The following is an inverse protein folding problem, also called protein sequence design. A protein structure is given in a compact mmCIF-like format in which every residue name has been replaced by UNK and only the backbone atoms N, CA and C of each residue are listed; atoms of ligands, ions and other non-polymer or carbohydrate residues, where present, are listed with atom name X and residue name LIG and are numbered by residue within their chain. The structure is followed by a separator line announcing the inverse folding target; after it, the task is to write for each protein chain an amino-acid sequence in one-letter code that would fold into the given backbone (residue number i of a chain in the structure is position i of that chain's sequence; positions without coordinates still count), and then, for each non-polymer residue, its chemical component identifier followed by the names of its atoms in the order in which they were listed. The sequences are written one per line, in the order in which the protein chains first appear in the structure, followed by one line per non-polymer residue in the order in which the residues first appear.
data_IF_718975636053
#
_entry.id   IF_718975636053
#
_cell.length_a   1.000
_cell.length_b   1.000
_cell.length_c   1.000
_cell.angle_alpha   90.00
_cell.angle_beta   90.00
_cell.angle_gamma   90.00
#
_symmetry.space_group_name_H-M   'P 1'
#
loop_
_entity.id
_entity.type
_entity.pdbx_description
1 polymer ?
#
# COMPACT_ATOMS: atom_id res chain seq x y z
N UNK A 1 -16.79 37.59 0.25
CA UNK A 1 -15.24 37.23 0.62
C UNK A 1 -15.81 35.99 1.81
N UNK A 2 -15.75 34.98 1.43
CA UNK A 2 -15.46 33.66 2.32
C UNK A 2 -14.34 33.36 2.79
N UNK A 3 -13.98 33.02 4.30
CA UNK A 3 -12.87 32.71 4.45
C UNK A 3 -12.63 31.13 4.32
N UNK A 4 -11.76 30.85 3.41
CA UNK A 4 -11.90 29.29 3.05
C UNK A 4 -10.89 28.64 3.98
N UNK A 5 -11.54 28.16 5.58
CA UNK A 5 -10.16 27.13 6.02
C UNK A 5 -10.01 25.39 5.18
N UNK A 6 -8.63 25.40 5.02
CA UNK A 6 -8.76 24.05 4.45
C UNK A 6 -7.53 23.68 5.64
N UNK A 7 -7.23 22.37 5.36
CA UNK A 7 -6.30 21.48 6.79
C UNK A 7 -5.63 21.28 5.63
N UNK A 8 -4.42 21.63 6.26
CA UNK A 8 -2.70 21.29 6.01
C UNK A 8 -2.32 20.12 5.66
N UNK A 9 -3.12 18.86 6.06
CA UNK A 9 -2.93 17.49 6.38
C UNK A 9 -3.56 16.49 4.67
N UNK A 10 -4.06 17.51 4.22
CA UNK A 10 -5.30 16.94 3.22
C UNK A 10 -4.41 17.52 1.91
N UNK A 11 -4.56 17.13 0.70
CA UNK A 11 -4.48 17.79 -1.06
C UNK A 11 -5.89 18.15 -0.97
N UNK A 12 -6.00 19.46 -1.49
CA UNK A 12 -7.19 20.46 -1.73
C UNK A 12 -7.21 20.64 -3.50
N UNK A 13 -8.35 20.05 -3.94
CA UNK A 13 -8.66 20.60 -5.23
C UNK A 13 -9.47 22.19 -5.18
N UNK A 14 -8.67 23.55 -5.40
CA UNK A 14 -8.82 24.21 -5.68
C UNK A 14 -9.29 25.06 -7.28
N UNK A 15 -11.03 25.40 -7.23
CA UNK A 15 -11.65 25.64 -8.59
C UNK A 15 -12.32 26.86 -8.67
N UNK A 16 -11.65 27.66 -9.29
CA UNK A 16 -11.86 29.45 -9.64
C UNK A 16 -12.76 28.86 -11.01
N UNK A 17 -14.47 29.76 -10.34
CA UNK A 17 -15.26 29.59 -11.47
C UNK A 17 -15.18 31.27 -12.11
N UNK A 18 -14.85 31.26 -13.53
CA UNK A 18 -14.40 32.07 -14.55
C UNK A 18 -15.81 32.77 -14.82
N UNK A 19 -16.36 31.97 -15.92
CA UNK A 19 -17.86 31.97 -15.84
C UNK A 19 -18.65 31.11 -16.50
N UNK A 20 -20.17 31.92 -16.44
CA UNK A 20 -21.25 30.52 -16.61
C UNK A 20 -21.79 31.42 -17.62
N UNK A 21 -22.15 30.47 -19.02
CA UNK A 21 -21.87 30.69 -20.17
C UNK A 21 -23.71 29.84 -20.45
N UNK A 22 -24.23 30.33 -21.61
CA UNK A 22 -25.24 29.42 -22.37
C UNK A 22 -25.05 29.49 -23.77
N UNK A 23 -24.34 28.09 -24.25
CA UNK A 23 -24.18 27.86 -25.39
C UNK A 23 -25.15 28.24 -26.67
N UNK A 24 -24.82 29.66 -27.10
CA UNK A 24 -25.55 30.26 -28.12
C UNK A 24 -24.65 31.02 -29.46
N UNK A 25 -24.73 30.99 -30.47
CA UNK A 25 -24.16 31.33 -31.50
C UNK A 25 -23.46 32.18 -31.09
N UNK A 26 -24.31 33.35 -30.83
CA UNK A 26 -24.16 35.06 -29.97
C UNK A 26 -23.03 34.97 -29.13
N UNK A 27 -22.57 34.05 -28.33
CA UNK A 27 -21.88 33.70 -26.96
C UNK A 27 -20.32 33.53 -27.55
N UNK A 28 -19.95 33.21 -28.85
CA UNK A 28 -18.43 32.57 -29.11
C UNK A 28 -17.51 33.27 -28.91
N UNK A 29 -17.42 34.81 -28.90
CA UNK A 29 -16.54 35.44 -28.78
C UNK A 29 -16.69 35.98 -26.80
N UNK A 30 -17.49 35.78 -25.90
CA UNK A 30 -17.30 35.81 -24.81
C UNK A 30 -16.96 34.35 -24.51
N UNK A 31 -17.07 33.27 -24.81
CA UNK A 31 -16.52 31.99 -24.11
C UNK A 31 -14.58 31.85 -24.68
N UNK A 32 -14.17 32.55 -25.64
CA UNK A 32 -13.06 32.16 -26.16
C UNK A 32 -12.50 33.32 -25.10
N UNK A 33 -13.19 34.78 -24.74
CA UNK A 33 -12.19 35.36 -23.74
C UNK A 33 -12.33 34.69 -22.75
N UNK A 34 -13.46 33.67 -22.01
CA UNK A 34 -13.30 33.08 -20.73
C UNK A 34 -12.65 31.86 -20.52
N UNK A 35 -12.34 31.12 -21.72
CA UNK A 35 -11.55 29.90 -21.89
C UNK A 35 -10.01 30.73 -22.10
N UNK A 36 -9.73 32.11 -22.07
CA UNK A 36 -8.24 32.39 -22.59
C UNK A 36 -7.92 32.72 -20.95
N UNK A 37 -8.74 33.30 -20.29
CA UNK A 37 -8.85 33.75 -18.90
C UNK A 37 -8.66 32.20 -18.18
N UNK A 38 -9.28 31.39 -18.21
CA UNK A 38 -9.57 30.24 -17.89
C UNK A 38 -7.86 29.50 -17.73
N UNK A 39 -7.69 29.78 -18.61
CA UNK A 39 -6.20 28.92 -19.24
C UNK A 39 -5.11 29.56 -18.60
N UNK A 40 -5.46 31.01 -18.53
CA UNK A 40 -3.90 31.66 -18.55
C UNK A 40 -3.89 31.67 -16.39
N UNK A 41 -4.92 31.34 -15.58
CA UNK A 41 -5.39 31.41 -14.14
C UNK A 41 -4.58 30.62 -13.92
N UNK A 42 -4.99 29.06 -14.83
CA UNK A 42 -4.83 27.48 -14.36
C UNK A 42 -3.70 27.46 -15.05
N UNK A 43 -2.84 27.74 -15.71
CA UNK A 43 -1.58 27.34 -16.12
C UNK A 43 -1.61 26.71 -17.14
N UNK A 44 -3.00 26.52 -17.86
CA UNK A 44 -3.18 25.96 -18.78
C UNK A 44 -4.26 24.80 -18.82
N UNK A 45 -4.88 24.42 -17.68
CA UNK A 45 -5.60 23.52 -17.05
C UNK A 45 -7.10 24.14 -17.67
N UNK A 46 -8.52 23.97 -17.75
CA UNK A 46 -9.51 24.54 -18.15
C UNK A 46 -10.51 23.12 -18.11
N UNK A 47 -11.91 23.84 -16.82
CA UNK A 47 -12.44 22.75 -16.68
C UNK A 47 -13.58 23.34 -17.18
N UNK A 48 -14.58 22.42 -17.93
CA UNK A 48 -15.74 22.89 -18.23
C UNK A 48 -17.14 22.01 -17.64
N UNK A 49 -18.03 22.46 -16.60
CA UNK A 49 -19.20 21.95 -16.33
C UNK A 49 -20.23 22.00 -16.76
N UNK A 50 -20.86 20.85 -17.32
CA UNK A 50 -22.54 21.04 -18.37
C UNK A 50 -23.48 20.97 -17.25
N UNK A 51 -23.91 21.86 -16.73
CA UNK A 51 -24.51 21.95 -15.71
C UNK A 51 -26.49 21.49 -16.19
N UNK A 52 -26.53 21.24 -17.42
CA UNK A 52 -27.85 20.62 -17.97
C UNK A 52 -27.84 19.35 -18.01
N UNK A 53 -26.52 18.52 -17.38
CA UNK A 53 -26.45 17.07 -17.54
C UNK A 53 -26.89 16.92 -15.99
N UNK A 54 -27.28 15.51 -15.86
CA UNK A 54 -27.27 14.61 -14.48
C UNK A 54 -26.26 14.71 -13.50
N UNK A 55 -25.86 15.08 -12.20
CA UNK A 55 -24.79 14.74 -11.49
C UNK A 55 -23.74 13.58 -12.08
N UNK A 56 -24.61 12.56 -11.97
CA UNK A 56 -24.13 11.02 -12.22
C UNK A 56 -23.33 11.15 -13.81
N UNK A 57 -23.84 11.84 -14.73
CA UNK A 57 -23.32 11.88 -16.15
C UNK A 57 -21.88 12.20 -16.54
N UNK A 58 -21.20 10.97 -16.85
CA UNK A 58 -19.81 10.83 -17.23
C UNK A 58 -19.20 12.60 -18.30
N UNK A 59 -20.50 12.46 -18.85
CA UNK A 59 -20.12 13.51 -19.86
C UNK A 59 -20.47 14.97 -19.39
N UNK A 60 -20.46 15.29 -18.11
CA UNK A 60 -20.60 16.33 -17.47
C UNK A 60 -19.80 17.43 -17.04
N UNK A 61 -18.96 16.96 -16.66
CA UNK A 61 -17.59 17.17 -16.16
C UNK A 61 -16.28 16.84 -17.41
N UNK A 62 -15.86 18.22 -18.03
CA UNK A 62 -14.71 17.95 -19.19
C UNK A 62 -13.67 18.85 -18.49
N UNK A 63 -12.54 17.94 -18.78
CA UNK A 63 -10.89 18.76 -18.64
C UNK A 63 -10.19 18.78 -19.86
N UNK A 64 -10.10 20.22 -19.87
CA UNK A 64 -9.18 20.12 -20.92
C UNK A 64 -7.70 20.87 -20.83
N UNK A 65 -6.53 20.64 -21.31
CA UNK A 65 -5.14 21.06 -21.11
C UNK A 65 -4.79 21.37 -22.25
N UNK A 66 -3.87 22.54 -22.37
CA UNK A 66 -2.85 22.94 -23.47
C UNK A 66 -1.96 22.45 -23.61
N UNK A 67 -1.50 22.00 -22.28
CA UNK A 67 0.11 21.27 -22.32
C UNK A 67 -0.07 19.68 -22.47
N UNK A 68 -1.32 19.09 -22.78
CA UNK A 68 -0.79 17.60 -23.27
C UNK A 68 -2.56 16.69 -22.70
N UNK A 69 -3.17 17.02 -23.16
CA UNK A 69 -4.48 16.28 -22.56
C UNK A 69 -4.38 14.91 -23.06
N UNK A 70 -4.62 14.05 -22.70
CA UNK A 70 -5.51 12.36 -23.16
C UNK A 70 -7.11 12.70 -23.67
N UNK A 71 -7.50 13.12 -24.90
CA UNK A 71 -9.00 12.56 -25.37
C UNK A 71 -9.96 11.81 -24.78
N UNK A 72 -9.25 10.56 -24.10
CA UNK A 72 -9.97 9.82 -23.43
C UNK A 72 -10.00 10.27 -21.79
N UNK A 73 -10.13 11.06 -21.14
CA UNK A 73 -9.98 11.70 -19.97
C UNK A 73 -8.80 11.25 -19.05
N UNK A 74 -7.98 10.36 -19.58
CA UNK A 74 -7.07 9.60 -18.59
C UNK A 74 -6.21 10.76 -17.89
N UNK A 75 -6.24 10.96 -16.32
CA UNK A 75 -4.81 11.63 -15.73
C UNK A 75 -3.84 11.90 -16.33
N UNK A 76 -3.60 12.69 -17.38
CA UNK A 76 -2.11 12.76 -17.63
C UNK A 76 -1.32 13.33 -16.53
N UNK A 77 -1.03 13.30 -15.42
CA UNK A 77 0.56 14.31 -14.26
C UNK A 77 1.83 14.56 -15.25
N UNK A 78 1.96 14.03 -16.42
CA UNK A 78 3.10 14.75 -17.07
C UNK A 78 3.12 15.99 -17.57
N UNK A 79 4.03 16.81 -16.22
CA UNK A 79 4.40 17.97 -16.67
C UNK A 79 5.30 18.35 -17.87
N UNK A 80 6.23 18.59 -17.87
CA UNK A 80 7.18 18.40 -18.88
C UNK A 80 7.61 17.08 -19.14
N UNK A 81 7.74 16.69 -20.68
CA UNK A 81 8.57 16.17 -21.06
C UNK A 81 9.85 16.42 -20.63
N UNK A 82 10.41 16.03 -19.34
CA UNK A 82 11.91 15.89 -19.94
C UNK A 82 13.33 14.49 -20.00
N UNK A 83 14.03 15.08 -20.28
CA UNK A 83 14.75 13.50 -20.57
C UNK A 83 14.93 12.96 -19.05
N UNK A 84 14.61 13.81 -17.55
CA UNK A 84 14.41 12.84 -15.96
C UNK A 84 13.44 12.27 -15.97
N UNK A 85 12.45 12.39 -16.84
CA UNK A 85 11.30 11.55 -17.23
C UNK A 85 11.09 10.25 -17.82
N UNK A 86 12.00 10.01 -18.26
CA UNK A 86 12.37 8.76 -18.88
C UNK A 86 13.48 7.78 -17.91
N UNK A 87 14.40 9.25 -17.25
CA UNK A 87 15.26 7.94 -16.25
C UNK A 87 14.77 7.12 -15.83
N UNK A 88 14.76 5.79 -15.86
CA UNK A 88 14.92 4.69 -14.96
C UNK A 88 15.32 5.09 -13.26
N UNK A 89 16.82 5.73 -13.37
CA UNK A 89 17.44 5.94 -11.97
C UNK A 89 16.85 7.52 -11.67
N UNK A 90 16.00 8.26 -11.84
CA UNK A 90 15.45 9.38 -11.21
C UNK A 90 14.34 9.29 -10.54
N UNK A 91 13.67 9.97 -9.43
CA UNK A 91 12.14 9.70 -9.25
C UNK A 91 11.05 10.00 -9.69
N UNK A 92 11.51 11.09 -11.17
CA UNK A 92 10.41 11.49 -11.86
C UNK A 92 9.80 10.06 -13.06
N UNK A 93 10.83 9.12 -12.91
CA UNK A 93 10.61 8.37 -14.47
C UNK A 93 10.84 6.69 -13.73
N UNK A 94 11.27 6.72 -12.75
CA UNK A 94 11.34 5.19 -11.39
C UNK A 94 10.29 5.13 -11.63
N UNK A 95 10.05 3.03 -11.77
CA UNK A 95 9.03 2.80 -11.46
C UNK A 95 8.92 3.06 -9.73
N UNK A 96 7.59 3.78 -9.05
CA UNK A 96 7.19 3.66 -8.10
C UNK A 96 7.57 2.44 -6.81
N UNK A 97 7.20 1.45 -7.66
CA UNK A 97 7.06 0.07 -6.66
C UNK A 97 8.66 0.16 -6.73
N UNK A 98 9.34 -0.23 -7.36
CA UNK A 98 10.87 -0.93 -7.38
C UNK A 98 11.98 0.34 -7.66
N UNK A 99 11.55 1.59 -7.30
CA UNK A 99 12.24 2.65 -7.58
C UNK A 99 13.33 2.71 -8.78
N UNK A 100 13.09 1.90 -9.80
CA UNK A 100 13.84 1.67 -10.86
C UNK A 100 14.37 0.32 -10.84
N UNK A 101 14.84 -0.45 -10.40
CA UNK A 101 15.51 -1.76 -10.13
C UNK A 101 15.20 -2.56 -10.53
N UNK A 102 13.95 -2.59 -11.47
CA UNK A 102 13.27 -3.72 -12.12
C UNK A 102 12.83 -4.68 -10.87
N UNK A 103 13.41 -5.10 -10.54
CA UNK A 103 13.08 -6.32 -9.07
C UNK A 103 12.50 -5.75 -7.89
N UNK A 104 11.75 -6.94 -7.11
CA UNK A 104 11.75 -6.38 -5.21
C UNK A 104 11.85 -7.21 -4.11
N UNK A 105 12.50 -7.21 -3.25
CA UNK A 105 12.22 -8.30 -2.13
C UNK A 105 10.98 -8.84 -1.66
N UNK A 106 10.67 -10.12 -1.90
CA UNK A 106 9.38 -11.03 -1.42
C UNK A 106 9.83 -11.59 -0.64
N UNK A 107 9.34 -11.83 0.54
CA UNK A 107 9.40 -13.12 1.49
C UNK A 107 8.70 -14.02 1.18
N UNK A 108 9.67 -15.17 1.07
CA UNK A 108 9.35 -16.65 0.47
C UNK A 108 9.11 -17.34 1.60
N UNK A 109 7.92 -18.23 1.86
CA UNK A 109 7.74 -18.82 2.46
C UNK A 109 8.52 -20.50 2.70
N UNK A 110 9.22 -20.52 1.89
CA UNK A 110 10.08 -21.92 1.31
C UNK A 110 11.76 -21.54 2.45
N UNK A 111 11.98 -20.10 2.36
CA UNK A 111 13.01 -19.99 3.35
C UNK A 111 12.67 -19.69 5.11
N UNK A 112 11.45 -19.51 4.91
CA UNK A 112 10.47 -18.95 6.30
C UNK A 112 10.48 -20.05 6.78
N UNK A 113 9.45 -21.38 6.22
CA UNK A 113 9.79 -22.82 6.78
C UNK A 113 11.03 -23.84 6.09
N UNK A 114 12.22 -23.69 5.93
CA UNK A 114 13.18 -24.50 5.55
C UNK A 114 13.08 -25.89 5.63
N UNK A 115 12.69 -26.29 6.60
CA UNK A 115 12.48 -27.84 7.68
C UNK A 115 11.03 -28.04 7.49
N UNK A 116 9.96 -28.69 6.69
CA UNK A 116 8.63 -28.85 7.40
C UNK A 116 8.19 -30.38 8.35
N UNK A 117 9.48 -31.17 8.21
CA UNK A 117 9.36 -31.77 9.45
C UNK A 117 9.64 -31.23 10.69
N UNK A 118 10.14 -30.21 10.97
CA UNK A 118 10.45 -29.96 12.37
C UNK A 118 8.98 -29.33 12.94
N UNK A 119 8.27 -29.36 13.49
CA UNK A 119 7.42 -28.83 14.76
C UNK A 119 7.65 -27.16 14.68
N UNK A 120 6.33 -26.98 15.85
CA UNK A 120 6.64 -24.90 15.67
C UNK A 120 7.13 -24.94 17.47
N UNK A 121 7.65 -26.19 18.04
CA UNK A 121 7.99 -25.99 19.28
C UNK A 121 9.52 -25.92 19.12
N UNK A 122 9.86 -27.39 17.65
CA UNK A 122 11.28 -27.17 17.51
C UNK A 122 11.67 -26.24 16.62
N UNK A 123 10.86 -24.83 16.31
CA UNK A 123 11.32 -23.58 15.55
C UNK A 123 11.29 -24.02 13.86
N UNK A 124 10.21 -24.56 13.86
CA UNK A 124 9.89 -24.86 12.29
C UNK A 124 9.80 -23.75 11.31
N UNK A 125 9.54 -22.10 12.16
CA UNK A 125 9.16 -21.11 11.48
C UNK A 125 10.75 -20.20 11.85
N UNK A 126 11.68 -20.29 11.10
CA UNK A 126 12.67 -20.03 11.34
C UNK A 126 12.92 -18.46 11.57
N UNK A 127 12.36 -17.68 11.27
CA UNK A 127 12.49 -16.30 11.94
C UNK A 127 12.33 -15.91 13.02
N UNK A 128 11.29 -17.02 13.79
CA UNK A 128 11.02 -16.49 15.21
C UNK A 128 11.68 -17.49 16.01
N UNK A 129 12.55 -18.08 15.46
CA UNK A 129 13.86 -19.15 15.95
C UNK A 129 15.23 -18.34 16.54
N UNK A 130 15.15 -17.24 16.03
CA UNK A 130 16.13 -16.18 16.14
C UNK A 130 16.43 -15.06 17.01
N UNK A 131 15.42 -14.78 17.55
CA UNK A 131 15.05 -13.96 18.68
C UNK A 131 14.18 -13.99 20.01
N UNK A 132 13.45 -13.66 20.17
CA UNK A 132 12.12 -13.45 21.55
C UNK A 132 11.42 -15.15 21.43
N UNK A 133 12.45 -16.26 21.55
CA UNK A 133 11.33 -17.25 20.88
C UNK A 133 10.04 -18.00 22.31
N UNK A 134 10.42 -17.29 23.32
CA UNK A 134 9.31 -17.77 24.12
C UNK A 134 8.16 -16.73 23.81
N UNK A 135 8.14 -15.94 23.65
CA UNK A 135 7.22 -14.81 23.40
C UNK A 135 6.25 -15.19 22.23
N UNK A 136 6.99 -15.76 20.60
CA UNK A 136 6.14 -16.28 19.51
C UNK A 136 5.71 -17.27 19.97
N UNK A 137 6.29 -18.13 20.62
CA UNK A 137 5.87 -19.47 21.40
C UNK A 137 4.46 -19.19 21.91
N UNK A 138 4.06 -18.20 22.83
CA UNK A 138 3.16 -17.97 23.80
C UNK A 138 2.01 -17.77 22.66
N UNK A 139 2.10 -17.28 22.13
CA UNK A 139 1.44 -16.40 20.89
C UNK A 139 0.79 -17.38 19.95
N UNK A 140 1.81 -18.51 19.32
CA UNK A 140 1.42 -19.81 19.17
C UNK A 140 0.88 -21.04 19.16
N UNK A 141 1.02 -20.90 20.37
CA UNK A 141 0.47 -21.60 21.67
C UNK A 141 -0.90 -21.54 22.02
N UNK A 142 -1.47 -19.54 21.94
CA UNK A 142 -2.72 -19.61 21.96
C UNK A 142 -3.86 -19.89 20.48
N UNK A 143 -3.16 -19.62 19.33
CA UNK A 143 -3.15 -19.69 18.17
C UNK A 143 -3.43 -21.56 17.77
N UNK A 144 -2.99 -22.07 18.53
CA UNK A 144 -2.89 -23.97 18.00
C UNK A 144 -4.37 -23.75 19.42
N UNK A 145 -4.37 -23.75 20.00
CA UNK A 145 -5.83 -23.60 21.40
C UNK A 145 -6.79 -23.26 20.33
N UNK A 146 -7.04 -22.39 19.82
CA UNK A 146 -8.32 -21.89 18.95
C UNK A 146 -8.36 -22.57 17.58
N UNK A 147 -7.13 -22.83 16.67
CA UNK A 147 -7.53 -23.48 15.27
C UNK A 147 -7.47 -25.08 16.15
N UNK A 148 -7.05 -25.70 17.11
CA UNK A 148 -7.46 -27.31 17.22
C UNK A 148 -5.69 -27.53 16.78
N UNK A 149 -4.17 -27.08 17.01
CA UNK A 149 -3.79 -28.12 16.68
C UNK A 149 -2.82 -28.11 17.12
N UNK A 150 -1.62 -29.66 16.98
CA UNK A 150 -0.49 -29.20 18.76
C UNK A 150 0.53 -28.25 17.78
N UNK A 151 1.47 -28.07 18.73
CA UNK A 151 2.63 -27.13 18.62
C UNK A 151 4.18 -28.18 17.79
N UNK A 152 3.45 -29.20 18.71
CA UNK A 152 4.87 -30.79 18.67
C UNK A 152 4.38 -31.82 17.04
N UNK A 153 3.69 -31.07 16.58
CA UNK A 153 3.41 -32.16 14.86
C UNK A 153 3.84 -31.37 14.23
N UNK A 154 4.70 -32.14 13.28
CA UNK A 154 5.39 -31.58 12.37
C UNK A 154 4.59 -30.57 11.23
N UNK A 155 5.40 -29.83 10.71
CA UNK A 155 4.94 -28.26 10.27
C UNK A 155 3.93 -29.05 8.89
N UNK A 156 4.07 -29.93 8.21
CA UNK A 156 3.40 -30.77 6.75
C UNK A 156 2.40 -31.70 7.54
N UNK A 157 2.26 -32.05 9.06
CA UNK A 157 1.30 -32.44 9.59
C UNK A 157 0.16 -31.30 9.73
N UNK A 158 0.16 -30.14 9.80
CA UNK A 158 -0.70 -28.65 10.26
C UNK A 158 -2.04 -29.05 9.26
N UNK A 159 -2.88 -28.53 10.04
CA UNK A 159 -4.05 -28.42 9.29
C UNK A 159 -3.50 -26.74 7.93
N UNK A 160 -3.98 -27.15 6.77
CA UNK A 160 -3.91 -26.08 5.83
C UNK A 160 -4.46 -24.39 6.36
N UNK A 161 -5.44 -24.22 7.21
CA UNK A 161 -5.78 -23.40 7.88
C UNK A 161 -5.08 -22.69 8.93
N UNK A 162 -4.54 -23.54 9.74
CA UNK A 162 -3.29 -23.30 10.31
C UNK A 162 -1.93 -22.81 10.17
N UNK A 163 -1.64 -23.41 8.74
CA UNK A 163 -0.53 -22.86 7.82
C UNK A 163 -0.97 -21.67 7.46
N UNK A 164 -2.06 -21.12 6.68
CA UNK A 164 -2.26 -19.92 5.99
C UNK A 164 -2.12 -19.25 7.60
N UNK A 165 -2.95 -19.29 8.53
CA UNK A 165 -3.20 -18.11 10.08
C UNK A 165 -1.69 -18.12 10.00
N UNK A 166 -1.04 -19.05 10.25
CA UNK A 166 0.68 -18.67 10.70
C UNK A 166 1.18 -17.98 9.72
N UNK A 167 1.41 -17.99 8.37
CA UNK A 167 1.99 -17.23 7.58
C UNK A 167 1.40 -15.68 7.82
N UNK A 168 -0.13 -15.85 7.54
CA UNK A 168 -0.69 -14.79 6.45
C UNK A 168 -1.28 -13.86 8.06
N UNK A 169 -1.45 -14.56 9.31
CA UNK A 169 -2.26 -14.24 9.86
C UNK A 169 -3.52 -14.06 10.18
N UNK A 170 -4.22 -13.65 11.14
CA UNK A 170 -5.71 -13.91 10.91
C UNK A 170 -6.48 -12.18 11.27
N UNK A 171 -7.47 -12.04 11.19
CA UNK A 171 -8.84 -11.42 11.52
C UNK A 171 -8.93 -10.69 12.59
N UNK A 172 -8.82 -12.02 13.37
CA UNK A 172 -9.16 -12.14 14.70
C UNK A 172 -8.14 -12.02 16.46
N UNK A 173 -8.53 -11.82 17.13
CA UNK A 173 -7.65 -11.24 18.49
C UNK A 173 -7.52 -12.75 18.90
N UNK A 174 -5.87 -13.20 18.99
CA UNK A 174 -5.43 -14.65 19.58
C UNK A 174 -5.34 -14.34 20.89
N UNK A 175 -5.90 -15.25 22.04
CA UNK A 175 -5.71 -15.02 23.35
C UNK A 175 -4.78 -16.00 23.70
N UNK A 176 -3.92 -15.09 24.42
CA UNK A 176 -2.61 -15.67 25.00
C UNK A 176 -2.58 -15.34 26.11
N UNK A 177 -1.97 -16.80 27.18
CA UNK A 177 -1.67 -17.26 28.44
C UNK A 177 -0.19 -16.89 28.85
N UNK A 178 0.65 -16.52 29.25
CA UNK A 178 1.61 -16.52 29.73
C UNK A 178 1.92 -16.40 32.04
N UNK A 179 2.69 -16.76 32.04
CA UNK A 179 2.66 -16.54 33.47
C UNK A 179 4.22 -15.78 33.45
N UNK A 180 3.08 -14.69 34.12
CA UNK A 180 4.29 -13.53 35.33
C UNK A 180 5.58 -13.91 35.58
N UNK A 181 6.48 -12.81 36.13
CA UNK A 181 7.47 -13.12 36.94
C UNK A 181 7.46 -13.94 38.16
N UNK A 182 5.89 -13.28 38.49
CA UNK A 182 5.22 -14.25 39.96
C UNK A 182 4.65 -15.29 39.91
N UNK A 183 4.62 -16.03 38.94
CA UNK A 183 4.62 -17.21 38.86
C UNK A 183 2.72 -17.31 38.47
N UNK A 184 1.95 -15.95 38.51
CA UNK A 184 0.56 -16.00 38.17
C UNK A 184 0.68 -15.63 37.30
N UNK A 185 -0.58 -16.89 36.47
CA UNK A 185 -1.14 -16.86 35.17
C UNK A 185 -1.83 -15.53 34.63
N UNK A 186 -1.61 -14.60 33.86
CA UNK A 186 -2.85 -13.90 32.50
C UNK A 186 -2.67 -14.03 31.58
N UNK A 187 -3.62 -13.30 30.88
CA UNK A 187 -4.96 -13.91 29.62
C UNK A 187 -4.40 -12.08 29.11
N UNK A 188 -3.90 -12.00 27.65
CA UNK A 188 -3.93 -11.27 26.65
C UNK A 188 -4.38 -11.46 25.77
N UNK A 189 -5.24 -10.37 24.96
CA UNK A 189 -5.78 -11.00 23.59
C UNK A 189 -4.79 -9.85 22.62
N UNK A 190 -4.05 -10.47 21.73
CA UNK A 190 -3.41 -9.54 20.38
C UNK A 190 -3.85 -10.09 19.18
N UNK A 191 -3.72 -9.52 18.29
CA UNK A 191 -3.68 -9.28 17.28
C UNK A 191 -2.50 -10.09 16.06
N UNK A 192 -2.93 -11.20 15.71
CA UNK A 192 -2.13 -11.99 15.02
C UNK A 192 -1.42 -11.86 13.39
N UNK A 193 -0.37 -10.90 13.42
CA UNK A 193 0.19 -10.69 11.73
C UNK A 193 0.42 -11.74 10.73
N UNK A 194 0.94 -12.99 11.50
CA UNK A 194 1.18 -13.69 10.48
C UNK A 194 2.49 -13.46 10.28
N UNK A 195 3.76 -14.46 10.46
CA UNK A 195 5.58 -14.18 9.91
C UNK A 195 5.87 -13.46 8.79
N UNK A 196 4.84 -13.64 7.51
CA UNK A 196 5.20 -13.21 6.31
C UNK A 196 5.13 -11.63 6.18
N UNK A 197 3.91 -11.20 7.18
CA UNK A 197 3.49 -9.71 7.13
C UNK A 197 4.94 -9.20 8.58
N UNK A 198 4.89 -9.49 9.35
CA UNK A 198 5.65 -9.81 10.32
C UNK A 198 7.30 -8.67 9.88
N UNK A 199 7.91 -9.98 8.93
CA UNK A 199 8.95 -9.67 7.94
C UNK A 199 8.99 -8.82 7.28
N UNK A 200 8.03 -8.43 6.27
CA UNK A 200 7.78 -7.46 5.53
C UNK A 200 8.02 -5.64 6.17
N UNK A 201 7.02 -5.89 7.67
CA UNK A 201 7.52 -4.73 8.06
C UNK A 201 8.62 -4.13 8.69
N UNK A 202 8.92 -5.74 9.39
CA UNK A 202 10.39 -5.29 10.39
C UNK A 202 11.08 -4.81 9.31
N UNK A 203 11.42 -5.63 7.82
CA UNK A 203 12.43 -5.07 6.90
C UNK A 203 12.16 -3.34 6.63
N UNK A 204 10.63 -2.91 6.38
CA UNK A 204 10.99 -1.77 6.10
C UNK A 204 10.92 -0.45 7.38
N UNK A 205 10.70 -1.41 8.28
CA UNK A 205 10.67 -0.55 10.14
C UNK A 205 11.97 0.16 9.61
N UNK A 206 12.71 -1.12 9.84
CA UNK A 206 13.95 -1.02 10.50
C UNK A 206 15.16 -0.34 9.88
N UNK A 207 15.75 0.81 10.42
CA UNK A 207 17.13 1.76 9.60
C UNK A 207 18.46 1.22 9.84
N UNK A 208 18.52 0.09 10.18
CA UNK A 208 19.66 -1.09 10.35
C UNK A 208 19.90 -1.83 9.70
N UNK A 209 21.26 -1.73 8.81
CA UNK A 209 21.58 -2.79 7.80
C UNK A 209 21.72 -3.91 8.01
N UNK A 210 22.48 -4.07 9.49
CA UNK A 210 22.58 -5.51 10.23
C UNK A 210 21.11 -5.99 10.18
N UNK A 211 20.50 -5.46 10.76
CA UNK A 211 18.70 -6.02 11.18
C UNK A 211 18.03 -6.42 9.60
N UNK A 212 18.19 -5.22 8.58
CA UNK A 212 17.61 -5.73 7.34
C UNK A 212 18.23 -7.06 6.38
N UNK A 213 19.66 -7.09 6.62
CA UNK A 213 20.02 -8.23 6.13
C UNK A 213 19.44 -9.25 6.65
N UNK A 214 19.76 -9.39 7.98
CA UNK A 214 19.14 -10.28 8.74
C UNK A 214 17.55 -11.05 8.58
N UNK A 215 16.51 -9.88 8.01
CA UNK A 215 15.73 -10.05 7.20
C UNK A 215 15.47 -10.87 6.01
N UNK A 216 16.11 -10.44 5.04
CA UNK A 216 16.59 -10.37 4.10
C UNK A 216 16.75 -12.00 3.78
N UNK A 217 17.81 -12.48 4.24
CA UNK A 217 17.61 -13.94 4.51
C UNK A 217 16.31 -14.91 3.92
N UNK A 218 15.32 -14.20 4.54
CA UNK A 218 13.73 -15.22 4.06
C UNK A 218 13.75 -14.34 3.16
N UNK A 219 14.06 -13.73 2.17
CA UNK A 219 13.86 -13.19 1.11
C UNK A 219 13.94 -13.07 -0.29
N UNK A 220 13.31 -13.30 -1.70
CA UNK A 220 14.08 -13.55 -3.00
C UNK A 220 13.64 -12.06 -3.76
N UNK A 221 15.12 -12.03 -4.90
CA UNK A 221 14.58 -11.10 -5.45
C UNK A 221 13.38 -11.38 -6.54
N UNK A 222 12.36 -11.13 -6.72
CA UNK A 222 11.30 -10.75 -7.51
C UNK A 222 11.11 -10.10 -8.77
N UNK A 223 10.94 -10.33 -10.22
CA UNK A 223 10.69 -9.17 -11.24
C UNK A 223 9.71 -8.38 -10.51
N UNK A 224 9.32 -7.14 -10.76
CA UNK A 224 8.81 -6.12 -10.46
C UNK A 224 7.63 -6.03 -11.54
N UNK A 225 6.03 -6.43 -10.37
CA UNK A 225 5.18 -6.82 -11.31
C UNK A 225 4.47 -5.29 -11.89
N UNK A 226 4.74 -4.25 -11.66
CA UNK A 226 4.40 -2.84 -12.45
C UNK A 226 5.60 -3.03 -13.85
N UNK A 227 6.61 -2.93 -13.63
CA UNK A 227 7.52 -2.39 -15.16
C UNK A 227 8.14 -3.58 -15.53
N UNK A 228 8.13 -4.92 -15.28
CA UNK A 228 8.24 -6.08 -15.72
C UNK A 228 9.75 -5.64 -16.80
#
# INVERSE_FOLDING_TARGET
DEEITLDKKFKHTIEVVVDRLAAKPDSRRRLTDSVETALRLAEGILVVDFVDLEEDDPGRIRRFSEKRACPNDHPLSIDDIEPRTFSFNAPYGACPECTGLGQRLEVDPELVIPDEDLSLAEGAIAPWAMGSVDRHLEVMAGLAEELSFSMDAPWRALPERAREALLHGKDHKVHVKYRNRFGRERTYSTGFEGVMHFLERRHNDTESDWAKERYEQFMREVPCPSCK
#
